data_IF_483102673312
#
_entry.id   IF_483102673312
#
_cell.length_a   1.000
_cell.length_b   1.000
_cell.length_c   1.000
_cell.angle_alpha   90.00
_cell.angle_beta   90.00
_cell.angle_gamma   90.00
#
_symmetry.space_group_name_H-M   'P 1'
#
loop_
_entity.id
_entity.type
_entity.pdbx_description
1 polymer ?
#
# COMPACT_ATOMS: atom_id res chain seq x y z
N UNK A 1 -4.15 6.42 4.75
CA UNK A 1 -3.29 7.23 5.44
C UNK A 1 -1.74 6.35 5.19
N UNK A 2 -1.05 6.53 4.35
CA UNK A 2 0.60 5.80 4.17
C UNK A 2 1.89 6.04 3.96
N UNK A 3 3.00 5.87 4.53
CA UNK A 3 4.14 6.33 3.94
C UNK A 3 4.75 5.29 3.86
N UNK A 4 6.36 5.55 2.08
CA UNK A 4 6.49 4.81 1.98
C UNK A 4 7.93 5.53 1.85
N UNK A 5 8.85 5.09 1.93
CA UNK A 5 10.36 5.16 2.05
C UNK A 5 11.32 4.00 0.89
N UNK A 6 11.87 4.43 0.17
CA UNK A 6 12.69 3.03 -0.61
C UNK A 6 14.07 4.40 -1.70
N UNK A 7 14.28 3.28 -2.20
CA UNK A 7 15.68 3.50 -3.10
C UNK A 7 15.26 3.10 -4.40
N UNK A 8 15.62 3.59 -5.69
CA UNK A 8 15.29 2.65 -7.26
C UNK A 8 16.56 3.13 -8.00
N UNK A 9 16.83 2.45 -8.84
CA UNK A 9 18.61 2.38 -9.16
C UNK A 9 17.67 2.46 -11.05
N UNK A 10 18.04 3.82 -11.67
CA UNK A 10 17.96 4.14 -12.97
C UNK A 10 18.29 3.31 -13.48
N UNK A 11 18.17 2.35 -14.47
CA UNK A 11 19.06 1.64 -16.24
C UNK A 11 18.29 2.35 -17.13
N UNK A 12 18.71 3.24 -17.46
CA UNK A 12 18.66 4.39 -19.03
C UNK A 12 18.68 3.04 -19.79
N UNK A 13 17.76 2.75 -21.13
CA UNK A 13 18.06 1.81 -21.97
C UNK A 13 18.19 2.49 -23.37
N UNK A 14 18.01 4.30 -23.51
CA UNK A 14 18.55 4.80 -24.81
C UNK A 14 19.87 5.94 -24.46
N UNK A 15 20.13 6.45 -25.29
CA UNK A 15 21.27 6.91 -25.75
C UNK A 15 20.74 8.52 -24.98
N UNK A 16 19.85 8.74 -25.69
CA UNK A 16 19.23 9.86 -24.93
C UNK A 16 18.50 10.10 -23.05
N UNK A 17 19.05 8.99 -22.31
CA UNK A 17 18.66 8.67 -21.34
C UNK A 17 17.53 8.95 -20.89
N UNK A 18 16.35 9.40 -21.66
CA UNK A 18 14.54 9.90 -21.48
C UNK A 18 14.12 8.51 -20.93
N UNK A 19 13.98 7.58 -21.53
CA UNK A 19 13.70 6.42 -21.20
C UNK A 19 14.75 5.24 -20.61
N UNK A 20 13.79 4.83 -19.07
CA UNK A 20 14.86 3.53 -18.30
C UNK A 20 13.64 3.01 -17.37
N UNK A 21 14.38 1.58 -16.78
CA UNK A 21 14.16 0.71 -16.40
C UNK A 21 14.30 1.13 -15.37
N UNK A 22 13.41 1.35 -14.00
CA UNK A 22 14.18 1.29 -12.38
C UNK A 22 13.55 0.33 -11.57
N UNK A 23 14.09 -0.05 -11.10
CA UNK A 23 14.22 -1.43 -9.84
C UNK A 23 14.36 -0.62 -8.89
N UNK A 24 13.97 -1.43 -7.61
CA UNK A 24 14.02 -0.90 -6.09
C UNK A 24 13.51 -1.61 -5.60
N UNK A 25 13.71 -1.55 -3.97
CA UNK A 25 13.64 -1.86 -2.42
C UNK A 25 13.47 -0.48 -1.92
N UNK A 26 11.99 -0.75 -1.08
CA UNK A 26 11.27 -0.24 -0.04
C UNK A 26 10.79 -0.54 0.54
N UNK A 27 10.59 0.17 1.39
CA UNK A 27 9.51 -0.17 2.91
C UNK A 27 8.20 1.03 3.36
N UNK A 28 7.20 0.53 3.48
CA UNK A 28 6.23 1.32 3.85
C UNK A 28 5.20 0.57 4.90
N UNK A 29 4.45 1.45 5.23
CA UNK A 29 3.17 1.71 6.16
C UNK A 29 1.89 2.06 5.59
N UNK A 30 1.23 1.40 5.98
CA UNK A 30 -0.04 2.02 5.74
C UNK A 30 -1.11 1.54 6.53
N UNK A 31 -2.40 2.50 6.65
CA UNK A 31 -3.38 2.63 7.80
C UNK A 31 -4.46 2.81 6.76
N UNK A 32 -5.49 1.84 7.32
CA UNK A 32 -6.88 2.00 6.41
C UNK A 32 -7.69 1.73 7.86
N UNK A 33 -8.45 3.17 7.89
CA UNK A 33 -9.82 3.35 8.89
C UNK A 33 -11.02 2.70 7.91
N UNK A 34 -11.29 1.88 8.99
CA UNK A 34 -12.71 1.10 7.81
C UNK A 34 -13.85 0.88 9.20
N UNK A 35 -14.78 0.33 8.70
CA UNK A 35 -15.88 -0.28 9.24
C UNK A 35 -15.72 -1.53 9.90
N UNK A 36 -14.82 -2.22 9.79
CA UNK A 36 -14.49 -3.71 9.36
C UNK A 36 -13.67 -3.62 10.95
N UNK A 37 -14.56 -4.20 11.46
CA UNK A 37 -14.04 -4.87 13.09
C UNK A 37 -13.17 -6.02 13.34
N UNK A 38 -12.14 -6.11 13.36
CA UNK A 38 -11.09 -7.36 13.80
C UNK A 38 -10.94 -8.01 15.15
N UNK A 39 -11.51 -8.82 15.29
CA UNK A 39 -11.63 -9.33 16.57
C UNK A 39 -11.34 -11.00 17.01
N UNK A 40 -11.28 -11.79 17.94
CA UNK A 40 -10.81 -12.84 18.15
C UNK A 40 -11.90 -13.93 19.10
N UNK A 41 -12.44 -14.78 18.51
CA UNK A 41 -13.10 -16.00 19.29
C UNK A 41 -12.60 -16.41 20.34
N UNK A 42 -13.51 -17.08 21.08
CA UNK A 42 -12.94 -18.26 22.09
C UNK A 42 -11.91 -19.26 21.84
N UNK A 43 -12.33 -19.49 20.58
CA UNK A 43 -10.96 -20.51 20.08
C UNK A 43 -9.62 -20.03 19.56
N UNK A 44 -9.43 -18.51 20.16
CA UNK A 44 -8.38 -17.55 19.68
C UNK A 44 -8.15 -17.31 18.30
N UNK A 45 -9.88 -17.45 16.89
CA UNK A 45 -9.55 -17.36 15.45
C UNK A 45 -9.96 -16.07 15.44
N UNK A 46 -9.36 -15.43 14.34
CA UNK A 46 -9.74 -14.16 13.58
C UNK A 46 -11.81 -14.23 13.87
N UNK A 47 -12.10 -13.17 13.82
CA UNK A 47 -13.90 -12.98 13.64
C UNK A 47 -12.99 -11.63 13.55
N UNK A 48 -14.59 -11.43 12.21
CA UNK A 48 -14.87 -10.34 10.97
C UNK A 48 -16.15 -9.66 11.35
N UNK A 49 -16.34 -8.68 11.68
CA UNK A 49 -17.68 -8.39 11.59
C UNK A 49 -17.75 -6.65 10.96
N UNK A 50 -18.96 -6.12 10.58
CA UNK A 50 -19.10 -4.53 10.10
C UNK A 50 -19.67 -4.39 11.52
N UNK A 51 -18.88 -2.89 12.06
CA UNK A 51 -19.46 -2.29 12.43
C UNK A 51 -20.61 -1.24 12.35
N UNK A 52 -21.93 -1.42 13.25
CA UNK A 52 -23.51 -0.93 13.16
C UNK A 52 -23.23 0.42 13.54
N UNK A 53 -23.97 1.04 12.68
CA UNK A 53 -23.86 3.00 13.22
C UNK A 53 -24.07 3.31 14.73
N UNK A 54 -24.54 2.30 15.49
CA UNK A 54 -25.19 2.48 17.03
C UNK A 54 -23.94 2.43 17.82
N UNK A 55 -22.90 1.86 17.07
CA UNK A 55 -21.77 1.60 18.02
C UNK A 55 -20.91 2.55 17.66
N UNK A 56 -20.65 3.52 18.68
CA UNK A 56 -19.65 4.36 18.91
C UNK A 56 -17.72 3.80 18.92
N UNK A 57 -17.36 4.47 18.32
CA UNK A 57 -16.15 4.75 18.25
C UNK A 57 -14.93 5.72 18.30
N UNK A 58 -13.75 5.52 18.27
CA UNK A 58 -13.06 6.69 18.12
C UNK A 58 -11.90 6.08 17.52
N UNK A 59 -11.55 5.27 17.54
CA UNK A 59 -10.52 4.34 16.47
C UNK A 59 -11.05 3.15 16.03
N UNK A 60 -11.13 2.69 14.86
CA UNK A 60 -10.85 1.27 14.00
C UNK A 60 -9.78 1.60 12.71
N UNK A 61 -8.83 0.80 13.01
CA UNK A 61 -7.85 0.64 11.85
C UNK A 61 -7.68 -0.44 11.88
N UNK A 62 -6.87 -1.40 10.70
CA UNK A 62 -5.77 -1.92 10.91
C UNK A 62 -4.70 -0.92 10.05
N UNK A 63 -3.40 -1.80 9.99
CA UNK A 63 -2.17 -1.20 9.47
C UNK A 63 -1.60 -2.23 9.16
N UNK A 64 -0.46 -1.95 8.02
CA UNK A 64 0.47 -3.14 7.30
C UNK A 64 1.37 -2.24 6.86
N UNK A 65 2.58 -3.37 7.32
CA UNK A 65 4.22 -3.24 7.09
C UNK A 65 4.66 -3.51 5.72
N UNK A 66 5.26 -3.17 4.83
CA UNK A 66 5.77 -3.53 3.43
C UNK A 66 6.97 -3.68 3.47
N UNK A 67 7.46 -4.45 2.90
CA UNK A 67 8.51 -4.67 2.18
C UNK A 67 8.35 -4.59 0.68
N UNK A 68 8.73 -3.34 0.00
CA UNK A 68 8.58 -3.06 -1.66
C UNK A 68 9.54 -3.35 -2.72
N UNK A 69 9.55 -3.92 -3.54
CA UNK A 69 9.69 -3.90 -4.81
C UNK A 69 9.54 -3.72 -5.68
N UNK A 70 9.37 -2.30 -6.30
CA UNK A 70 9.27 -1.38 -7.44
C UNK A 70 10.19 -1.99 -8.86
N UNK A 71 9.34 -2.52 -9.64
CA UNK A 71 9.88 -2.45 -11.33
C UNK A 71 8.96 -1.25 -12.11
N UNK A 72 9.46 -0.35 -12.81
CA UNK A 72 8.93 0.59 -13.49
C UNK A 72 9.63 1.00 -14.55
N UNK A 73 8.90 1.39 -15.92
CA UNK A 73 9.17 1.73 -16.92
C UNK A 73 8.93 3.65 -16.75
N UNK A 74 9.96 3.96 -16.96
CA UNK A 74 10.25 5.22 -16.95
C UNK A 74 11.00 6.43 -18.16
N UNK A 75 9.78 6.94 -18.50
CA UNK A 75 9.99 8.09 -19.22
C UNK A 75 10.14 9.29 -18.71
N UNK A 76 10.71 10.60 -19.29
CA UNK A 76 11.05 11.49 -19.32
C UNK A 76 11.26 12.72 -20.07
N UNK A 77 11.11 13.82 -19.88
CA UNK A 77 11.60 14.97 -20.97
C UNK A 77 13.24 15.61 -20.62
N UNK A 78 13.87 15.11 -19.92
CA UNK A 78 15.10 15.98 -19.13
C UNK A 78 15.88 15.47 -20.07
N UNK A 79 16.80 16.89 -20.37
CA UNK A 79 17.61 17.08 -21.32
C UNK A 79 19.06 17.10 -20.37
N UNK A 80 20.51 17.42 -20.96
CA UNK A 80 21.70 17.57 -20.02
C UNK A 80 21.65 19.07 -19.36
N UNK A 81 20.79 19.84 -19.98
CA UNK A 81 21.22 21.58 -19.02
C UNK A 81 19.51 22.24 -18.82
N UNK A 82 18.19 20.90 -19.08
CA UNK A 82 17.34 21.45 -17.93
C UNK A 82 16.72 20.71 -17.17
N UNK A 83 16.81 21.10 -15.52
CA UNK A 83 16.41 20.49 -14.29
C UNK A 83 15.10 20.05 -14.63
N UNK A 84 13.99 21.07 -15.02
CA UNK A 84 12.71 21.33 -14.88
C UNK A 84 11.77 20.23 -16.01
N UNK A 85 11.47 18.72 -15.77
CA UNK A 85 10.97 18.61 -16.71
C UNK A 85 9.98 17.20 -16.52
N UNK A 86 8.98 16.88 -17.50
CA UNK A 86 8.00 16.36 -17.13
C UNK A 86 8.50 14.84 -17.43
N UNK A 87 7.62 14.20 -16.38
CA UNK A 87 8.03 12.38 -16.04
C UNK A 87 6.82 11.83 -15.86
N UNK A 88 6.84 10.54 -16.66
CA UNK A 88 5.68 9.61 -16.32
C UNK A 88 6.27 8.00 -16.12
N UNK A 89 6.19 7.50 -15.24
CA UNK A 89 6.62 6.17 -14.28
C UNK A 89 4.98 5.37 -14.03
N UNK A 90 5.52 4.47 -15.00
CA UNK A 90 4.51 2.89 -14.60
C UNK A 90 4.71 1.76 -14.00
N UNK A 91 4.34 0.82 -13.61
CA UNK A 91 4.75 -0.43 -13.75
C UNK A 91 4.38 -1.21 -12.45
N UNK A 92 4.85 -2.20 -12.05
CA UNK A 92 4.48 -3.07 -11.06
C UNK A 92 5.05 -2.88 -9.69
N UNK A 93 4.53 -2.92 -8.57
CA UNK A 93 5.11 -3.27 -7.38
C UNK A 93 4.68 -4.23 -6.48
N UNK A 94 5.84 -5.23 -5.75
CA UNK A 94 5.57 -6.26 -4.98
C UNK A 94 5.68 -5.70 -4.17
N UNK A 95 4.99 -6.00 -2.85
CA UNK A 95 5.15 -6.14 -1.32
C UNK A 95 4.85 -7.16 -0.42
N UNK A 96 5.86 -7.30 0.26
CA UNK A 96 5.71 -8.50 1.20
C UNK A 96 5.47 -8.05 2.65
N UNK A 97 4.24 -8.35 3.20
CA UNK A 97 4.00 -7.75 4.65
C UNK A 97 4.87 -8.50 5.37
N UNK A 98 5.21 -7.87 6.33
CA UNK A 98 6.05 -7.84 7.52
C UNK A 98 5.91 -7.82 8.66
N UNK A 99 5.02 -6.83 8.89
CA UNK A 99 3.83 -6.68 10.21
C UNK A 99 2.57 -6.28 9.61
N UNK A 100 1.60 -7.02 10.50
CA UNK A 100 0.36 -5.91 10.47
C UNK A 100 -0.76 -6.07 11.80
N UNK A 101 -1.34 -5.40 12.48
CA UNK A 101 -1.57 -4.40 13.98
C UNK A 101 -2.99 -4.24 13.29
N UNK A 102 -4.12 -3.92 13.97
CA UNK A 102 -5.44 -3.89 14.28
C UNK A 102 -5.56 -3.68 15.32
N UNK A 103 -6.67 -1.95 15.77
CA UNK A 103 -6.57 -1.46 16.70
C UNK A 103 -8.32 -0.95 16.37
N UNK A 104 -8.72 -1.06 17.34
CA UNK A 104 -10.22 -0.82 18.18
C UNK A 104 -10.00 0.04 19.24
N UNK A 105 -11.03 1.12 19.50
CA UNK A 105 -11.21 1.77 20.56
C UNK A 105 -12.55 2.34 20.85
N UNK A 106 -13.12 1.76 21.35
CA UNK A 106 -15.16 2.53 21.09
C UNK A 106 -15.82 1.51 22.63
N UNK A 107 -16.97 1.59 22.56
CA UNK A 107 -17.61 0.97 23.32
C UNK A 107 -17.10 -0.38 23.82
N UNK A 108 -16.77 -1.68 22.65
CA UNK A 108 -16.37 -2.54 22.86
C UNK A 108 -15.04 -2.47 23.50
N UNK A 109 -14.53 -1.05 24.43
CA UNK A 109 -13.29 -1.63 24.96
C UNK A 109 -12.05 -0.98 24.05
N UNK A 110 -10.86 -1.00 24.19
CA UNK A 110 -9.80 -1.08 23.25
C UNK A 110 -9.34 -2.55 22.86
N UNK A 111 -9.13 -2.79 22.12
CA UNK A 111 -8.69 -4.15 21.32
C UNK A 111 -7.70 -3.65 20.52
N UNK A 112 -6.45 -5.00 20.62
CA UNK A 112 -5.30 -4.68 19.46
C UNK A 112 -4.80 -6.05 19.01
N UNK A 113 -4.88 -6.12 18.13
CA UNK A 113 -4.08 -7.63 17.60
C UNK A 113 -3.10 -7.28 16.68
N UNK A 114 -2.20 -7.98 16.72
CA UNK A 114 -0.84 -7.93 15.90
C UNK A 114 -0.95 -9.46 15.35
N UNK A 115 -0.02 -9.57 13.99
CA UNK A 115 0.30 -10.39 13.34
C UNK A 115 -1.09 -11.08 12.73
N UNK A 116 -2.08 -10.62 12.29
CA UNK A 116 -3.10 -11.92 11.65
C UNK A 116 -2.99 -12.39 11.02
N UNK A 117 -2.74 -13.69 10.47
CA UNK A 117 -2.42 -14.52 9.68
C UNK A 117 -3.09 -14.53 8.73
N UNK A 118 -4.35 -14.07 9.02
CA UNK A 118 -5.24 -14.04 7.60
C UNK A 118 -5.14 -12.48 6.47
N UNK A 119 -3.83 -11.76 6.53
CA UNK A 119 -3.56 -11.00 5.55
C UNK A 119 -3.09 -11.75 4.23
N UNK A 120 -3.00 -11.37 3.17
CA UNK A 120 -2.57 -12.01 2.54
C UNK A 120 -0.71 -11.64 2.91
N UNK A 121 0.28 -12.23 2.76
CA UNK A 121 1.33 -11.61 3.02
C UNK A 121 2.22 -11.24 1.86
N UNK A 122 1.69 -11.65 0.29
CA UNK A 122 1.95 -11.20 -0.60
C UNK A 122 1.10 -10.49 -1.57
N UNK A 123 1.38 -8.57 -1.34
CA UNK A 123 0.35 -8.08 -2.31
C UNK A 123 1.77 -7.41 -3.54
N UNK A 124 0.81 -7.07 -4.65
CA UNK A 124 0.91 -6.65 -5.91
C UNK A 124 0.11 -6.37 -6.58
N UNK A 125 0.43 -5.36 -7.10
CA UNK A 125 -0.60 -4.13 -8.15
C UNK A 125 0.43 -3.26 -9.20
N UNK A 126 -0.52 -2.38 -9.91
CA UNK A 126 0.08 -1.68 -10.98
C UNK A 126 0.44 -0.23 -10.13
N UNK A 127 1.56 0.79 -10.47
CA UNK A 127 1.61 1.93 -10.15
C UNK A 127 1.57 2.78 -11.73
N UNK A 128 1.38 4.16 -11.27
CA UNK A 128 1.39 5.45 -12.36
C UNK A 128 2.25 6.00 -11.09
N UNK A 129 2.62 7.06 -11.81
CA UNK A 129 3.47 7.91 -11.47
C UNK A 129 3.63 9.16 -13.18
N UNK A 130 2.76 10.47 -12.25
CA UNK A 130 3.06 11.57 -13.38
C UNK A 130 3.18 12.77 -12.43
N UNK A 131 4.48 13.82 -12.88
CA UNK A 131 4.99 14.86 -12.32
C UNK A 131 5.38 15.56 -13.40
N UNK A 132 6.10 17.05 -12.91
CA UNK A 132 6.70 17.94 -13.46
C UNK A 132 7.37 18.70 -12.06
N UNK A 133 9.43 18.66 -12.39
CA UNK A 133 10.36 18.52 -11.32
C UNK A 133 9.83 18.43 -10.01
N UNK A 134 9.78 18.75 -9.04
CA UNK A 134 9.59 17.64 -7.69
C UNK A 134 8.09 17.41 -7.51
N UNK A 135 7.18 18.02 -7.96
CA UNK A 135 5.85 17.53 -7.83
C UNK A 135 5.48 16.31 -8.66
N UNK A 136 5.14 15.00 -7.99
CA UNK A 136 4.59 13.86 -8.76
C UNK A 136 3.12 13.33 -7.63
N UNK A 137 2.56 12.96 -8.59
CA UNK A 137 0.84 11.86 -8.36
C UNK A 137 1.59 11.07 -8.70
N UNK A 138 1.33 10.35 -7.40
CA UNK A 138 1.66 8.38 -7.41
C UNK A 138 -0.14 7.77 -6.91
N UNK A 139 -0.10 6.61 -7.96
CA UNK A 139 -1.43 6.06 -8.15
C UNK A 139 -0.94 4.30 -7.68
N UNK A 140 -1.26 4.20 -7.08
CA UNK A 140 -1.61 2.18 -6.97
C UNK A 140 -2.47 1.54 -7.05
N UNK A 141 -2.81 0.60 -7.68
CA UNK A 141 -3.67 -0.13 -7.71
C UNK A 141 -3.45 -1.44 -7.26
N UNK A 142 -3.87 -2.45 -6.07
CA UNK A 142 -3.70 -3.36 -5.46
C UNK A 142 -4.32 -4.64 -6.76
N UNK A 143 -3.92 -5.90 -7.42
CA UNK A 143 -4.89 -6.54 -8.04
C UNK A 143 -4.75 -7.81 -7.18
N UNK A 144 -4.39 -8.18 -6.10
CA UNK A 144 -5.17 -9.14 -5.17
C UNK A 144 -5.82 -8.37 -3.91
N UNK A 145 -6.60 -9.30 -2.80
CA UNK A 145 -7.27 -8.22 -1.96
C UNK A 145 -5.96 -8.69 -0.65
N UNK A 146 -6.26 -7.46 0.36
CA UNK A 146 -5.17 -8.04 1.61
C UNK A 146 -5.29 -8.88 2.20
N UNK A 147 -6.29 -9.41 2.41
CA UNK A 147 -7.19 -9.95 3.00
C UNK A 147 -6.99 -11.72 2.19
N UNK A 148 -6.25 -12.81 3.01
CA UNK A 148 -6.47 -14.13 2.17
C UNK A 148 -7.80 -14.94 2.11
N UNK A 149 -8.00 -15.66 1.83
CA UNK A 149 -9.69 -16.16 1.48
C UNK A 149 -9.76 -17.16 3.43
N UNK A 150 -8.99 -17.13 4.39
CA UNK A 150 -9.08 -17.51 5.62
C UNK A 150 -10.19 -16.34 6.29
N UNK A 151 -10.30 -15.24 5.88
CA UNK A 151 -10.70 -14.39 6.39
C UNK A 151 -11.74 -14.17 5.90
N UNK A 152 -13.30 -14.45 6.57
CA UNK A 152 -14.43 -14.35 6.00
C UNK A 152 -15.51 -13.46 7.09
N UNK A 153 -16.44 -12.73 6.70
CA UNK A 153 -17.57 -12.40 6.69
C UNK A 153 -18.83 -12.66 6.45
N UNK A 154 -19.51 -13.08 7.40
CA UNK A 154 -20.82 -13.94 7.33
C UNK A 154 -20.71 -14.96 6.07
N UNK A 155 -19.59 -15.98 6.14
CA UNK A 155 -19.30 -16.82 5.30
C UNK A 155 -18.78 -16.83 4.10
N UNK A 156 -18.76 -15.81 3.47
CA UNK A 156 -18.43 -15.21 2.25
C UNK A 156 -16.73 -14.74 2.89
N UNK A 157 -15.73 -14.54 1.05
CA UNK A 157 -14.49 -14.14 1.63
C UNK A 157 -14.57 -12.38 1.84
N UNK A 158 -13.63 -12.34 2.36
CA UNK A 158 -13.34 -10.81 2.75
C UNK A 158 -12.38 -9.96 2.09
N UNK A 159 -12.87 -9.65 0.62
CA UNK A 159 -12.18 -9.04 -0.31
C UNK A 159 -11.82 -7.56 -0.54
N UNK A 160 -10.87 -7.24 -0.25
CA UNK A 160 -10.53 -5.49 -0.11
C UNK A 160 -9.31 -5.08 -0.93
N UNK A 161 -9.44 -4.68 -2.40
CA UNK A 161 -8.68 -4.17 -2.90
C UNK A 161 -8.37 -2.75 -2.52
N UNK A 162 -6.99 -2.53 -2.10
CA UNK A 162 -6.27 -1.17 -2.26
C UNK A 162 -5.98 -0.38 -2.99
N UNK A 163 -6.28 0.97 -3.64
CA UNK A 163 -6.26 2.01 -4.35
C UNK A 163 -5.46 3.02 -3.01
N UNK A 164 -4.05 3.21 -3.91
CA UNK A 164 -3.94 4.71 -3.07
C UNK A 164 -3.39 5.59 -3.93
N UNK A 165 -3.66 6.59 -3.40
CA UNK A 165 -3.27 8.21 -4.46
C UNK A 165 -2.34 8.73 -3.09
N UNK A 166 -0.70 9.42 -3.79
CA UNK A 166 -0.47 10.13 -2.57
C UNK A 166 0.22 11.25 -3.58
N UNK A 167 1.47 11.52 -2.83
CA UNK A 167 2.34 12.69 -3.75
C UNK A 167 3.87 11.66 -3.28
N UNK A 168 4.75 11.94 -4.20
CA UNK A 168 6.26 11.07 -4.48
C UNK A 168 7.35 12.37 -4.76
N UNK A 169 8.32 11.87 -3.75
CA UNK A 169 9.32 13.06 -3.86
C UNK A 169 10.70 12.39 -4.68
N UNK A 170 11.40 12.76 -5.50
CA UNK A 170 12.85 11.83 -5.35
C UNK A 170 13.85 12.62 -5.04
N UNK A 171 14.45 12.17 -4.17
CA UNK A 171 15.66 12.98 -4.22
C UNK A 171 16.87 12.49 -4.62
N UNK A 172 17.64 13.10 -5.68
CA UNK A 172 18.52 12.85 -6.21
C UNK A 172 20.16 12.77 -5.97
#
# INVERSE_FOLDING_TARGET
LGFHLGFIKDMPINKARNIAIGIGLGYSTNSFNQDLFINKNSTNAFEYSILEDSQTYSKNKFSTHLIEVPIEFRWRTSTSTDYNFWRIYTGFKFGYIVANTSKYEGDLGRIKHTNNNDFNKVQYGLTLSAGYNTWNIHIYYALNSIFSKDAKINGENLDINAIKIGLMFYIL
#
